data_IF_682240257866
#
_entry.id   IF_682240257866
#
_cell.length_a   1.000
_cell.length_b   1.000
_cell.length_c   1.000
_cell.angle_alpha   90.00
_cell.angle_beta   90.00
_cell.angle_gamma   90.00
#
_symmetry.space_group_name_H-M   'P 1'
#
loop_
_entity.id
_entity.type
_entity.pdbx_description
1 polymer ?
#
# COMPACT_ATOMS: atom_id res chain seq x y z
N UNK A 1 -2.36 -20.30 11.17
CA UNK A 1 -1.83 -18.94 10.61
C UNK A 1 -0.17 -19.31 9.97
N UNK A 2 -0.08 -18.07 9.12
CA UNK A 2 1.17 -18.50 8.64
C UNK A 2 0.95 -16.71 7.82
N UNK A 3 2.96 -16.20 8.34
CA UNK A 3 2.58 -14.75 7.54
C UNK A 3 3.88 -14.08 9.00
N UNK A 4 3.86 -12.89 9.36
CA UNK A 4 4.79 -11.95 9.47
C UNK A 4 3.77 -11.43 10.60
N UNK A 5 4.43 -10.68 11.98
CA UNK A 5 4.19 -9.89 12.94
C UNK A 5 4.83 -9.01 13.33
N UNK A 6 4.62 -8.31 13.51
CA UNK A 6 5.66 -7.00 13.81
C UNK A 6 5.26 -6.08 14.78
N UNK A 7 5.90 -6.03 16.01
CA UNK A 7 5.72 -5.17 17.60
C UNK A 7 6.38 -4.11 17.74
N UNK A 8 7.08 -3.19 17.64
CA UNK A 8 8.12 -2.40 18.59
C UNK A 8 9.11 -2.43 18.41
N UNK A 9 8.98 -2.78 16.66
CA UNK A 9 10.55 -3.21 16.14
C UNK A 9 11.14 -4.87 16.81
N UNK A 10 10.16 -5.79 16.77
CA UNK A 10 10.48 -6.79 16.89
C UNK A 10 9.82 -7.50 15.87
N UNK A 11 10.32 -8.13 14.66
CA UNK A 11 9.74 -8.99 13.43
C UNK A 11 9.73 -10.58 14.27
N UNK A 12 8.66 -11.31 14.25
CA UNK A 12 8.07 -12.67 14.25
C UNK A 12 7.25 -13.43 12.88
N UNK A 13 8.30 -14.47 11.90
CA UNK A 13 7.87 -14.97 11.22
C UNK A 13 6.97 -16.32 11.78
N UNK A 14 5.85 -16.05 10.85
CA UNK A 14 4.70 -17.50 11.32
C UNK A 14 5.27 -18.29 10.21
N UNK A 15 5.95 -19.60 10.33
CA UNK A 15 6.53 -20.10 9.06
C UNK A 15 5.32 -21.13 9.29
N UNK A 16 5.05 -22.32 8.11
CA UNK A 16 4.35 -23.13 8.17
C UNK A 16 5.01 -24.37 8.90
N UNK A 17 4.24 -25.63 9.45
CA UNK A 17 4.14 -26.32 10.25
C UNK A 17 5.66 -27.38 9.87
N UNK A 18 6.96 -27.45 9.87
CA UNK A 18 7.99 -28.10 9.47
C UNK A 18 7.85 -29.37 10.38
N UNK A 19 8.61 -30.70 9.50
CA UNK A 19 9.07 -31.65 10.48
C UNK A 19 10.02 -31.42 11.20
N UNK A 20 9.68 -31.82 12.21
CA UNK A 20 11.15 -31.56 13.22
C UNK A 20 12.48 -32.08 13.12
N UNK A 21 12.59 -32.99 12.20
CA UNK A 21 13.94 -34.08 11.42
C UNK A 21 15.01 -33.53 10.83
N UNK A 22 14.45 -32.19 10.27
CA UNK A 22 15.25 -31.61 9.56
C UNK A 22 15.74 -30.36 9.82
N UNK A 23 17.49 -30.69 10.07
CA UNK A 23 18.54 -29.51 10.47
C UNK A 23 18.59 -28.52 9.00
N UNK A 24 18.01 -27.35 9.43
CA UNK A 24 18.14 -25.99 8.17
C UNK A 24 16.77 -26.06 7.53
N UNK A 25 15.69 -26.28 7.95
CA UNK A 25 14.38 -26.39 7.47
C UNK A 25 13.40 -24.87 7.67
N UNK A 26 13.93 -24.16 8.79
CA UNK A 26 13.70 -22.85 8.21
C UNK A 26 14.04 -21.74 7.46
N UNK A 27 14.85 -22.24 6.79
CA UNK A 27 14.98 -21.68 5.20
C UNK A 27 14.50 -21.87 4.13
N UNK A 28 14.15 -23.60 4.27
CA UNK A 28 13.31 -23.96 3.29
C UNK A 28 11.80 -23.40 3.50
N UNK A 29 11.37 -23.29 4.60
CA UNK A 29 9.77 -23.22 5.09
C UNK A 29 9.62 -21.48 4.64
N UNK A 30 10.33 -20.85 4.84
CA UNK A 30 10.41 -19.72 4.71
C UNK A 30 10.67 -19.36 3.17
N UNK A 31 11.66 -19.97 2.36
CA UNK A 31 11.25 -19.85 1.15
C UNK A 31 9.83 -20.33 0.33
N UNK A 32 9.86 -21.49 0.95
CA UNK A 32 8.59 -21.85 0.45
C UNK A 32 7.63 -21.18 0.33
N UNK A 33 6.93 -20.51 1.93
CA UNK A 33 5.89 -19.58 2.34
C UNK A 33 6.18 -18.06 0.85
N UNK A 34 7.68 -17.69 0.84
CA UNK A 34 7.41 -16.81 -0.03
C UNK A 34 6.68 -17.09 -1.51
N UNK A 35 7.18 -18.74 -1.79
CA UNK A 35 6.74 -18.80 -3.03
C UNK A 35 5.28 -19.21 -3.27
N UNK A 36 4.60 -19.96 -1.91
CA UNK A 36 3.20 -19.48 -2.10
C UNK A 36 2.37 -18.27 -2.12
N UNK A 37 2.92 -17.33 -1.27
CA UNK A 37 2.58 -16.02 -1.29
C UNK A 37 2.55 -14.87 -2.41
N UNK A 38 3.92 -15.02 -3.41
CA UNK A 38 3.62 -14.94 -4.41
C UNK A 38 3.32 -15.29 -5.95
N UNK A 39 2.69 -16.52 -6.10
CA UNK A 39 2.01 -17.49 -6.57
C UNK A 39 0.64 -17.56 -6.28
N UNK A 40 -0.04 -16.92 -5.23
CA UNK A 40 -1.28 -16.29 -4.92
C UNK A 40 -1.50 -14.35 -5.09
N UNK A 41 -0.48 -13.95 -5.23
CA UNK A 41 -0.72 -12.54 -5.72
C UNK A 41 -0.47 -11.47 -4.25
N UNK A 42 -0.42 -12.47 -3.60
CA UNK A 42 -0.28 -11.26 -2.26
C UNK A 42 1.21 -10.83 -2.24
N UNK A 43 2.31 -10.99 -2.57
CA UNK A 43 3.53 -10.35 -2.69
C UNK A 43 3.88 -10.78 -4.16
N UNK A 44 4.56 -9.55 -4.40
CA UNK A 44 4.87 -9.34 -5.79
C UNK A 44 6.04 -8.64 -5.75
N UNK A 45 7.20 -9.45 -6.17
CA UNK A 45 8.82 -8.91 -6.32
C UNK A 45 8.97 -8.64 -7.82
N UNK A 46 9.79 -7.14 -7.82
CA UNK A 46 9.84 -7.40 -9.39
C UNK A 46 11.44 -8.29 -9.65
N UNK A 47 11.25 -8.67 -10.69
CA UNK A 47 12.09 -10.15 -11.19
C UNK A 47 13.19 -8.80 -11.80
N UNK A 48 13.99 -8.83 -10.57
CA UNK A 48 15.41 -8.37 -10.76
C UNK A 48 16.42 -9.46 -10.34
N UNK A 49 17.56 -9.99 -11.28
CA UNK A 49 18.29 -11.16 -11.14
C UNK A 49 19.08 -11.12 -9.50
N UNK A 50 19.49 -10.05 -8.55
CA UNK A 50 19.93 -9.66 -7.77
C UNK A 50 18.97 -9.79 -6.23
N UNK A 51 17.78 -10.20 -6.64
CA UNK A 51 16.46 -10.62 -5.52
C UNK A 51 16.81 -11.53 -4.77
N UNK A 52 17.39 -12.89 -5.54
CA UNK A 52 17.79 -13.84 -5.01
C UNK A 52 18.23 -14.27 -3.63
N UNK A 53 19.53 -13.80 -3.71
CA UNK A 53 20.54 -13.28 -2.66
C UNK A 53 19.32 -12.26 -1.27
N UNK A 54 18.87 -11.32 -1.73
CA UNK A 54 17.89 -10.68 -1.13
C UNK A 54 17.02 -11.33 -0.05
N UNK A 55 16.45 -12.14 -1.15
CA UNK A 55 15.11 -12.65 -0.43
C UNK A 55 15.07 -13.53 0.33
N UNK A 56 16.74 -14.47 0.46
CA UNK A 56 16.81 -15.16 1.14
C UNK A 56 17.13 -15.25 2.54
N UNK A 57 17.48 -13.91 2.72
CA UNK A 57 18.17 -12.98 4.36
C UNK A 57 17.02 -11.89 4.49
N UNK A 58 16.12 -11.50 3.98
CA UNK A 58 15.32 -10.38 4.19
C UNK A 58 14.12 -10.90 4.89
N UNK A 59 13.68 -10.50 6.18
CA UNK A 59 12.49 -10.82 6.46
C UNK A 59 10.87 -10.67 5.38
N UNK A 60 10.00 -11.60 5.97
CA UNK A 60 8.75 -11.37 5.32
C UNK A 60 8.19 -9.97 4.81
N UNK A 61 8.43 -9.12 6.45
CA UNK A 61 7.82 -7.46 6.43
C UNK A 61 8.90 -6.96 5.79
N UNK A 62 10.17 -7.20 5.79
CA UNK A 62 10.97 -5.83 4.60
C UNK A 62 10.44 -6.14 3.66
N UNK A 63 9.96 -7.43 2.64
CA UNK A 63 9.54 -7.81 1.44
C UNK A 63 8.41 -7.40 1.17
N UNK A 64 7.38 -7.04 1.88
CA UNK A 64 6.68 -5.95 2.35
C UNK A 64 6.58 -4.91 1.61
N UNK A 65 7.15 -4.48 2.50
CA UNK A 65 7.62 -3.01 2.75
C UNK A 65 8.39 -2.21 1.49
N UNK A 66 9.21 -3.18 0.73
CA UNK A 66 10.23 -3.22 -0.82
C UNK A 66 8.87 -3.05 -1.35
N UNK A 67 8.44 -3.97 -1.73
CA UNK A 67 7.35 -4.48 -2.52
C UNK A 67 5.81 -3.16 -2.73
N UNK A 68 6.07 -2.71 -1.39
CA UNK A 68 4.92 -1.01 -1.27
C UNK A 68 5.75 0.10 -1.86
N UNK A 69 7.00 0.08 -1.67
CA UNK A 69 7.90 1.63 -2.10
C UNK A 69 8.01 1.31 -3.12
N UNK A 70 8.37 0.16 -4.08
CA UNK A 70 8.48 -0.20 -5.28
C UNK A 70 7.30 0.26 -6.28
N UNK A 71 6.38 -0.31 -5.83
CA UNK A 71 5.05 0.16 -6.31
C UNK A 71 4.53 1.44 -6.19
N UNK A 72 4.64 2.28 -5.44
CA UNK A 72 4.50 3.29 -5.11
C UNK A 72 5.53 4.21 -5.92
N UNK A 73 6.83 4.15 -6.16
CA UNK A 73 8.28 4.64 -6.74
C UNK A 73 7.75 4.37 -8.64
N UNK A 74 7.04 3.48 -8.89
CA UNK A 74 6.79 3.49 -10.48
C UNK A 74 5.70 4.00 -10.15
N UNK A 75 4.48 4.38 -9.42
CA UNK A 75 3.10 5.20 -9.70
C UNK A 75 3.28 7.00 -10.01
N UNK A 76 4.96 7.19 -9.30
CA UNK A 76 5.05 8.62 -9.16
C UNK A 76 6.35 8.59 -10.42
N UNK A 77 6.96 7.93 -10.92
CA UNK A 77 7.56 7.67 -12.32
C UNK A 77 6.37 7.97 -13.16
N UNK A 78 5.10 7.32 -13.59
CA UNK A 78 4.28 7.40 -14.21
C UNK A 78 3.63 8.66 -13.93
N UNK A 79 3.74 9.26 -12.91
CA UNK A 79 3.09 10.94 -12.79
C UNK A 79 2.00 10.52 -11.74
N UNK A 80 1.38 10.88 -10.75
CA UNK A 80 0.19 10.28 -9.47
C UNK A 80 -1.06 11.30 -10.45
N UNK A 81 -1.84 10.45 -10.25
CA UNK A 81 -2.82 11.19 -10.95
C UNK A 81 -3.96 11.83 -10.18
N UNK A 82 -4.27 12.55 -11.22
CA UNK A 82 -4.89 13.91 -10.51
C UNK A 82 -6.68 13.84 -11.19
N UNK A 83 -7.08 14.24 -10.18
CA UNK A 83 -8.63 14.06 -9.81
C UNK A 83 -9.41 15.85 -9.68
N UNK A 84 -10.22 15.88 -10.21
CA UNK A 84 -11.32 17.47 -9.78
C UNK A 84 -11.96 17.03 -8.17
N UNK A 85 -11.45 17.71 -7.53
CA UNK A 85 -12.40 17.91 -6.58
C UNK A 85 -12.95 19.18 -6.10
N UNK A 86 -14.23 19.20 -5.36
CA UNK A 86 -15.15 20.33 -4.99
C UNK A 86 -13.88 21.03 -3.44
N UNK A 87 -13.61 22.60 -3.91
CA UNK A 87 -12.98 22.83 -2.67
C UNK A 87 -13.98 24.42 -2.82
N UNK A 88 -13.97 25.00 -1.25
CA UNK A 88 -14.70 26.06 -0.88
C UNK A 88 -13.37 26.92 -0.42
N UNK A 89 -13.57 28.24 -0.35
CA UNK A 89 -12.36 28.84 0.04
C UNK A 89 -12.64 30.62 -0.63
N UNK A 90 -11.82 31.12 0.45
CA UNK A 90 -11.80 32.22 -0.17
C UNK A 90 -10.14 32.81 -1.24
N UNK A 91 -10.99 32.91 -2.91
CA UNK A 91 -9.93 33.31 -4.27
C UNK A 91 -9.82 34.65 -4.63
N UNK A 92 -8.92 35.54 -5.01
CA UNK A 92 -8.72 36.74 -5.45
C UNK A 92 -9.67 37.17 -6.70
N UNK A 93 -9.65 35.88 -7.55
CA UNK A 93 -10.45 35.96 -8.86
C UNK A 93 -12.13 34.63 -8.75
N UNK A 94 -12.87 35.46 -9.13
CA UNK A 94 -14.28 35.13 -9.18
C UNK A 94 -14.08 33.44 -10.08
N UNK A 95 -14.40 32.37 -9.52
CA UNK A 95 -13.75 30.91 -9.78
C UNK A 95 -14.82 29.95 -9.31
N UNK A 96 -15.59 29.49 -10.25
CA UNK A 96 -16.90 28.55 -10.39
C UNK A 96 -18.00 29.36 -9.51
N UNK A 97 -18.81 28.81 -8.31
CA UNK A 97 -20.06 29.11 -7.59
C UNK A 97 -19.59 30.11 -6.53
N UNK A 98 -19.83 31.45 -6.36
CA UNK A 98 -20.31 32.44 -5.26
C UNK A 98 -21.07 31.66 -3.82
N UNK A 99 -20.00 31.59 -2.90
CA UNK A 99 -21.09 31.26 -1.84
C UNK A 99 -21.44 32.47 -1.07
N UNK A 100 -23.02 33.17 -1.61
CA UNK A 100 -23.00 34.66 -1.04
C UNK A 100 -22.88 34.53 0.64
N UNK A 101 -23.24 33.76 1.17
CA UNK A 101 -23.62 33.59 2.92
C UNK A 101 -22.61 34.01 3.79
N UNK A 102 -21.23 32.93 2.72
CA UNK A 102 -19.99 32.74 3.21
C UNK A 102 -18.87 34.36 2.80
N UNK A 103 -19.29 34.49 1.39
CA UNK A 103 -18.44 36.00 0.86
C UNK A 103 -18.65 37.34 1.90
N UNK A 104 -20.57 37.38 2.47
CA UNK A 104 -20.39 38.56 2.88
C UNK A 104 -19.89 38.18 4.61
N UNK A 105 -20.13 36.94 5.00
CA UNK A 105 -19.54 37.19 6.50
C UNK A 105 -18.07 37.27 6.74
N UNK A 106 -16.94 36.84 5.92
CA UNK A 106 -15.54 36.84 5.62
C UNK A 106 -14.99 37.76 4.82
N UNK A 107 -15.46 38.03 4.08
CA UNK A 107 -15.41 39.51 2.77
C UNK A 107 -15.48 40.84 2.84
N UNK A 108 -16.63 40.94 3.73
CA UNK A 108 -17.51 42.29 3.68
C UNK A 108 -15.94 43.68 3.72
N UNK A 109 -14.90 43.60 4.65
CA UNK A 109 -13.98 44.10 4.58
C UNK A 109 -13.06 43.99 3.20
N UNK A 110 -12.63 42.67 3.08
CA UNK A 110 -11.75 42.21 1.84
C UNK A 110 -12.33 42.22 0.71
N UNK A 111 -13.14 43.07 -0.21
CA UNK A 111 -13.68 43.22 -1.53
C UNK A 111 -13.02 42.65 -2.55
N UNK A 112 -11.93 42.78 -2.65
CA UNK A 112 -10.97 41.52 -3.58
C UNK A 112 -10.61 40.35 -3.34
N UNK A 113 -11.71 39.62 -2.57
CA UNK A 113 -11.42 38.37 -2.67
C UNK A 113 -13.33 38.20 -2.99
N UNK A 114 -13.07 36.85 -3.36
CA UNK A 114 -14.50 36.22 -3.09
C UNK A 114 -14.46 34.80 -2.60
N UNK A 115 -15.11 34.27 -1.87
CA UNK A 115 -15.73 33.09 -1.13
C UNK A 115 -16.47 31.82 -2.38
N UNK A 116 -15.80 31.09 -2.88
CA UNK A 116 -16.28 30.24 -4.32
C UNK A 116 -15.99 29.03 -3.63
N UNK A 117 -17.45 27.84 -4.26
CA UNK A 117 -17.27 26.77 -4.93
C UNK A 117 -16.38 26.64 -6.12
N UNK A 118 -15.66 25.84 -6.03
CA UNK A 118 -14.78 25.88 -7.53
C UNK A 118 -14.44 23.99 -7.58
N UNK A 119 -14.19 24.00 -8.67
CA UNK A 119 -13.23 22.77 -8.94
C UNK A 119 -12.15 22.66 -8.93
N UNK A 120 -10.75 22.67 -8.48
CA UNK A 120 -9.80 22.08 -8.09
C UNK A 120 -9.22 20.35 -8.63
N UNK A 121 -8.43 21.02 -9.70
CA UNK A 121 -7.79 19.66 -10.47
C UNK A 121 -6.04 19.20 -9.75
N UNK A 122 -6.13 18.56 -9.11
CA UNK A 122 -5.23 18.54 -8.37
C UNK A 122 -4.25 16.48 -7.94
N UNK A 123 -3.70 16.48 -7.32
CA UNK A 123 -2.97 15.13 -6.90
C UNK A 123 -3.90 14.70 -5.37
N UNK A 124 -4.11 15.62 -4.83
CA UNK A 124 -5.26 15.29 -2.90
C UNK A 124 -6.44 14.60 -4.04
N UNK A 125 -6.08 13.29 -4.17
CA UNK A 125 -7.34 12.46 -4.33
C UNK A 125 -7.28 11.00 -3.18
N UNK A 126 -8.17 10.50 -3.17
CA UNK A 126 -8.24 9.04 -2.59
C UNK A 126 -7.30 7.78 -2.69
N UNK A 127 -6.98 8.07 -3.89
CA UNK A 127 -5.49 7.15 -4.59
C UNK A 127 -4.31 7.52 -3.41
N UNK A 128 -4.31 8.83 -3.88
CA UNK A 128 -2.50 9.46 -3.53
C UNK A 128 -2.53 9.02 -2.04
N UNK A 129 -3.23 9.55 -1.08
CA UNK A 129 -4.07 9.67 0.34
C UNK A 129 -3.93 8.23 1.07
N UNK A 130 -4.17 7.39 0.19
CA UNK A 130 -3.58 5.82 0.68
C UNK A 130 -2.12 5.22 0.42
N UNK A 131 -1.82 5.87 -0.43
CA UNK A 131 -0.19 5.77 -1.41
C UNK A 131 0.77 6.63 0.16
N UNK A 132 -0.04 7.63 0.19
CA UNK A 132 0.96 8.63 1.24
C UNK A 132 0.49 7.57 2.69
N UNK A 133 -0.45 7.57 3.13
CA UNK A 133 -0.98 6.40 4.30
C UNK A 133 0.17 5.30 4.16
N UNK A 134 0.21 4.25 3.39
CA UNK A 134 1.01 3.47 3.32
C UNK A 134 2.24 3.28 3.31
N UNK A 135 2.67 4.66 2.77
CA UNK A 135 4.53 4.89 2.75
C UNK A 135 4.25 6.00 4.63
N UNK A 136 3.77 6.63 4.53
CA UNK A 136 3.65 6.96 6.24
C UNK A 136 3.87 5.75 7.24
N UNK A 137 3.08 4.54 7.16
CA UNK A 137 3.69 3.42 7.78
C UNK A 137 5.05 3.02 7.77
N UNK A 138 5.68 2.71 6.60
CA UNK A 138 6.97 2.01 5.82
C UNK A 138 7.67 3.00 7.00
N UNK A 139 7.52 4.50 6.72
CA UNK A 139 8.63 5.89 7.65
C UNK A 139 8.72 5.06 8.75
N UNK A 140 7.45 4.84 9.74
CA UNK A 140 7.53 4.70 11.24
C UNK A 140 7.81 3.36 12.03
N UNK A 141 7.40 1.80 10.73
CA UNK A 141 7.76 0.70 11.41
C UNK A 141 9.30 0.23 10.88
N UNK A 142 9.62 0.39 9.39
CA UNK A 142 10.82 -0.13 8.85
C UNK A 142 12.12 0.32 9.95
N UNK A 143 12.93 -0.60 10.26
CA UNK A 143 14.07 -0.96 10.65
C UNK A 143 15.66 -0.66 9.81
N UNK A 144 14.90 -1.17 8.18
CA UNK A 144 15.93 -1.13 7.35
C UNK A 144 15.98 0.61 6.63
N UNK A 145 17.49 0.85 7.08
CA UNK A 145 17.70 2.36 7.22
C UNK A 145 17.45 2.88 5.52
N UNK A 146 17.47 1.96 4.88
CA UNK A 146 17.51 2.14 2.88
C UNK A 146 16.10 2.02 2.84
N UNK A 147 14.96 1.18 3.52
CA UNK A 147 13.69 1.74 3.06
C UNK A 147 13.39 2.73 3.78
N UNK A 148 13.84 3.09 4.78
CA UNK A 148 13.11 4.66 5.38
C UNK A 148 13.40 5.56 4.77
N UNK A 149 14.72 5.52 4.25
CA UNK A 149 15.25 6.76 3.28
C UNK A 149 14.55 6.57 1.94
N UNK A 150 13.90 5.86 1.41
CA UNK A 150 12.91 5.70 0.26
C UNK A 150 11.27 6.24 0.54
N UNK A 151 11.13 5.62 2.19
CA UNK A 151 10.09 6.04 2.22
C UNK A 151 10.00 7.85 2.62
N UNK A 152 11.31 8.21 3.17
CA UNK A 152 10.78 9.58 3.43
C UNK A 152 10.87 10.66 2.36
N UNK A 153 11.89 10.17 1.52
CA UNK A 153 11.92 10.63 -0.34
C UNK A 153 10.84 10.90 -0.88
N UNK A 154 9.59 9.51 -1.14
CA UNK A 154 8.51 9.42 -1.41
C UNK A 154 7.75 10.81 -0.72
N UNK A 155 7.15 10.82 0.48
CA UNK A 155 6.79 11.65 1.43
C UNK A 155 7.10 13.13 1.10
N UNK A 156 8.15 13.78 0.74
CA UNK A 156 8.61 14.82 0.15
C UNK A 156 7.86 15.02 -1.12
N UNK A 157 8.10 14.17 -2.43
CA UNK A 157 7.38 14.02 -3.31
C UNK A 157 5.91 14.08 -3.18
N UNK A 158 5.23 13.55 -2.03
CA UNK A 158 3.96 13.93 -1.71
C UNK A 158 2.73 14.85 -0.88
N UNK A 159 4.10 15.90 -0.64
CA UNK A 159 3.58 17.20 -0.10
C UNK A 159 2.34 17.67 -0.88
N UNK A 160 1.06 18.05 0.12
CA UNK A 160 -0.11 18.67 -0.92
C UNK A 160 -1.13 17.63 -0.60
N UNK A 161 -0.38 16.31 -0.38
CA UNK A 161 -1.71 15.38 -0.37
C UNK A 161 -2.05 15.46 1.26
N UNK A 162 -3.62 14.97 1.18
CA UNK A 162 -4.15 15.45 2.97
C UNK A 162 -3.70 14.12 3.63
N UNK A 163 -3.16 13.50 4.84
CA UNK A 163 -3.31 13.01 5.90
C UNK A 163 -5.13 12.15 5.75
N UNK A 164 -5.65 11.30 5.64
CA UNK A 164 -6.58 11.18 6.08
C UNK A 164 -6.45 9.49 7.15
N UNK A 165 -7.56 9.28 7.61
CA UNK A 165 -7.57 8.18 8.37
C UNK A 165 -8.78 7.40 7.56
N UNK A 166 -7.72 5.82 6.81
CA UNK A 166 -8.07 5.06 6.04
C UNK A 166 -8.39 3.82 6.72
N UNK A 167 -9.78 3.41 6.07
CA UNK A 167 -11.02 2.42 6.74
C UNK A 167 -11.36 1.22 5.84
N UNK A 168 -11.75 0.21 6.19
CA UNK A 168 -12.13 -0.54 4.79
C UNK A 168 -13.13 0.02 3.94
N UNK A 169 -13.78 0.43 4.47
CA UNK A 169 -14.47 1.64 4.24
C UNK A 169 -14.20 2.54 2.62
N UNK A 170 -13.11 3.38 3.37
CA UNK A 170 -12.37 4.04 2.24
C UNK A 170 -11.96 3.25 1.03
N UNK A 171 -11.27 1.96 0.80
CA UNK A 171 -11.00 0.93 -0.12
C UNK A 171 -12.22 0.44 -0.65
N UNK A 172 -13.54 0.33 0.00
CA UNK A 172 -14.74 -0.23 -1.08
C UNK A 172 -15.34 1.06 -1.74
N UNK A 173 -15.08 2.08 -1.13
CA UNK A 173 -15.51 3.14 -2.07
C UNK A 173 -14.73 4.05 -3.39
N UNK A 174 -13.52 3.16 -3.64
CA UNK A 174 -12.78 3.27 -4.90
C UNK A 174 -13.48 3.12 -5.89
N UNK A 175 -13.64 4.33 -6.89
CA UNK A 175 -14.10 3.62 -8.08
C UNK A 175 -12.83 3.53 -9.10
N UNK A 176 -12.50 2.28 -9.64
CA UNK A 176 -10.93 2.51 -10.83
C UNK A 176 -12.10 3.02 -12.30
N UNK A 177 -11.08 3.70 -12.60
CA UNK A 177 -11.48 4.25 -13.78
C UNK A 177 -10.12 4.05 -15.12
N UNK A 178 -10.16 3.97 -16.13
CA UNK A 178 -8.63 3.90 -17.24
C UNK A 178 -7.38 4.30 -16.57
N UNK A 179 -7.49 5.64 -16.16
CA UNK A 179 -6.37 6.49 -15.58
C UNK A 179 -5.84 5.43 -14.09
N UNK A 180 -6.97 5.13 -13.95
CA UNK A 180 -6.76 4.55 -11.97
C UNK A 180 -6.33 3.39 -11.61
N UNK A 181 -6.64 2.22 -13.28
CA UNK A 181 -6.87 0.69 -13.00
C UNK A 181 -5.04 0.49 -12.63
N UNK A 182 -4.05 1.46 -13.50
CA UNK A 182 -2.57 1.00 -13.12
C UNK A 182 -1.97 0.96 -11.32
N UNK A 183 -3.09 1.42 -10.40
CA UNK A 183 -3.20 2.04 -8.80
C UNK A 183 -3.53 0.50 -8.57
N UNK A 184 -4.81 -0.51 -9.22
CA UNK A 184 -5.03 -1.44 -8.60
C UNK A 184 -4.30 -2.64 -7.87
N UNK A 185 -3.04 -2.79 -8.08
CA UNK A 185 -1.81 -3.74 -7.57
C UNK A 185 -1.13 -3.05 -6.51
N UNK A 186 -1.44 -2.09 -6.29
CA UNK A 186 -0.74 -1.18 -5.00
C UNK A 186 -1.80 -1.01 -3.82
N UNK A 187 -3.12 -0.32 -4.49
CA UNK A 187 -4.20 -0.73 -3.70
C UNK A 187 -4.28 -2.04 -2.83
N UNK A 188 -4.18 -3.30 -3.74
CA UNK A 188 -4.87 -4.20 -2.87
C UNK A 188 -3.28 -4.68 -2.13
N UNK A 189 -1.93 -4.42 -2.24
CA UNK A 189 -1.04 -4.52 -0.80
C UNK A 189 -0.86 -3.36 0.17
N UNK A 190 -1.72 -1.88 -0.41
CA UNK A 190 -1.72 -0.99 0.79
C UNK A 190 -2.91 -1.59 1.62
N UNK A 191 -3.87 -2.11 1.21
CA UNK A 191 -4.73 -2.77 2.03
C UNK A 191 -4.63 -3.68 2.63
N UNK A 192 -3.77 -4.18 2.74
CA UNK A 192 -3.25 -5.68 3.44
C UNK A 192 -2.68 -4.75 4.34
N UNK A 193 -1.95 -3.91 4.27
CA UNK A 193 -1.30 -3.58 5.41
C UNK A 193 -1.68 -2.37 6.26
N UNK A 194 -2.45 -1.21 5.34
CA UNK A 194 -2.87 -0.20 6.25
C UNK A 194 -4.09 -1.05 7.04
N UNK A 195 -5.08 -2.27 6.92
CA UNK A 195 -6.34 -2.66 7.57
C UNK A 195 -5.44 -3.77 8.80
N UNK A 196 -4.49 -3.46 8.67
CA UNK A 196 -3.54 -4.83 9.70
C UNK A 196 -2.61 -4.53 10.39
N UNK A 197 -2.16 -3.17 10.24
CA UNK A 197 -1.46 -2.10 11.07
C UNK A 197 -2.59 -1.16 12.61
N UNK A 198 -1.78 -1.33 13.20
CA UNK A 198 -2.46 -0.94 14.85
C UNK A 198 -1.32 0.27 15.76
N UNK A 199 -1.60 1.23 15.30
CA UNK A 199 -0.80 2.43 15.72
C UNK A 199 -0.77 2.46 17.29
N UNK A 200 -0.07 2.68 17.59
CA UNK A 200 0.05 2.77 19.39
C UNK A 200 -1.03 4.25 19.34
N UNK A 201 -1.97 3.95 20.47
CA UNK A 201 -2.95 4.92 21.13
C UNK A 201 -2.39 5.47 22.36
N UNK A 202 -1.50 4.43 23.21
CA UNK A 202 -1.76 4.42 24.80
C UNK A 202 0.26 4.80 24.70
N UNK A 203 0.66 5.74 25.65
CA UNK A 203 2.19 5.86 25.97
C UNK A 203 2.52 4.99 27.08
N UNK A 204 3.12 4.22 25.69
CA UNK A 204 3.99 2.99 26.34
C UNK A 204 3.75 2.09 25.35
N UNK A 205 2.68 2.06 24.42
CA UNK A 205 2.58 0.99 23.81
C UNK A 205 3.26 0.76 22.22
N UNK A 206 3.21 -0.14 21.61
CA UNK A 206 4.38 -0.67 20.36
C UNK A 206 3.13 -0.34 19.17
N UNK A 207 3.70 0.16 17.90
CA UNK A 207 2.96 -0.33 16.72
C UNK A 207 3.04 -1.70 16.53
N UNK A 208 2.10 -2.21 16.44
CA UNK A 208 1.49 -3.70 15.90
C UNK A 208 0.87 -3.32 14.08
N UNK A 209 1.89 -4.29 13.08
CA UNK A 209 1.49 -4.94 11.85
C UNK A 209 1.62 -6.55 12.16
N UNK A 210 0.49 -6.30 11.59
CA UNK A 210 -0.05 -8.17 11.85
C UNK A 210 -0.57 -8.70 10.54
N UNK A 211 0.42 -9.66 9.53
CA UNK A 211 -0.27 -9.96 8.24
C UNK A 211 0.13 -11.52 8.32
N UNK A 212 -1.16 -11.86 8.55
CA UNK A 212 -1.30 -13.16 9.13
C UNK A 212 -2.26 -13.87 8.02
N UNK A 213 -2.24 -15.09 7.02
CA UNK A 213 -2.90 -16.25 6.39
C UNK A 213 -3.22 -17.21 6.75
N UNK A 214 -4.10 -17.56 6.79
CA UNK A 214 -4.89 -18.79 6.80
C UNK A 214 -3.91 -19.99 6.06
N UNK A 215 -3.27 -21.04 7.02
CA UNK A 215 -2.43 -21.56 5.91
C UNK A 215 -3.18 -22.72 4.79
N UNK A 216 -4.27 -23.59 5.40
CA UNK A 216 -5.11 -24.17 4.19
C UNK A 216 -5.46 -23.58 3.46
N UNK A 217 -6.33 -22.25 3.15
CA UNK A 217 -6.49 -21.45 2.34
C UNK A 217 -5.66 -21.07 1.56
N UNK A 218 -4.65 -20.57 2.09
CA UNK A 218 -3.21 -20.37 1.25
C UNK A 218 -2.47 -21.71 0.72
N UNK A 219 -2.79 -22.73 1.18
CA UNK A 219 -2.44 -23.79 0.13
C UNK A 219 -3.13 -24.31 -0.97
N UNK A 220 -3.96 -24.11 -0.85
CA UNK A 220 -5.63 -24.30 -1.64
C UNK A 220 -5.45 -23.27 -3.01
N UNK A 221 -5.08 -22.45 -2.62
CA UNK A 221 -5.11 -21.20 -3.53
C UNK A 221 -3.75 -21.62 -4.42
N UNK A 222 -2.83 -21.95 -3.77
CA UNK A 222 -1.24 -22.09 -4.45
C UNK A 222 -1.74 -23.49 -5.35
N UNK A 223 -2.27 -24.82 -4.56
CA UNK A 223 -2.48 -25.48 -5.84
C UNK A 223 -3.46 -25.39 -6.69
N UNK A 224 -4.56 -24.47 -6.41
CA UNK A 224 -5.15 -24.54 -7.71
C UNK A 224 -4.63 -23.54 -9.07
N UNK A 225 -3.89 -22.71 -8.87
CA UNK A 225 -3.03 -21.95 -9.36
C UNK A 225 -1.76 -22.42 -9.86
N UNK A 226 -1.21 -23.64 -9.25
CA UNK A 226 -0.33 -24.24 -10.20
C UNK A 226 -0.95 -25.33 -11.20
N UNK A 227 -1.90 -25.92 -10.82
CA UNK A 227 -2.66 -26.59 -11.70
C UNK A 227 -3.30 -25.75 -12.83
N UNK A 228 -4.07 -24.69 -12.28
CA UNK A 228 -4.23 -24.27 -13.77
C UNK A 228 -2.75 -23.87 -14.81
N UNK A 229 -1.93 -22.99 -14.33
CA UNK A 229 -0.59 -23.16 -15.03
C UNK A 229 -0.34 -24.25 -15.72
N UNK A 230 -0.39 -25.49 -14.81
CA UNK A 230 -0.08 -26.74 -15.59
C UNK A 230 -0.86 -27.33 -17.08
N UNK A 231 -2.26 -26.78 -16.52
CA UNK A 231 -3.75 -27.27 -17.90
C UNK A 231 -3.43 -26.30 -18.81
N UNK A 232 -3.10 -25.21 -18.70
CA UNK A 232 -2.58 -23.80 -19.78
C UNK A 232 -1.61 -24.53 -20.19
N UNK A 233 -0.23 -24.70 -19.93
CA UNK A 233 0.74 -25.36 -20.79
C UNK A 233 0.30 -27.10 -21.77
N UNK A 234 -0.47 -27.84 -20.89
CA UNK A 234 -0.85 -28.64 -21.89
C UNK A 234 -1.79 -28.22 -22.90
N UNK A 235 -2.53 -27.58 -22.71
CA UNK A 235 -3.66 -26.87 -23.78
C UNK A 235 -2.69 -26.31 -25.04
N UNK A 236 -1.56 -25.61 -24.73
CA UNK A 236 -0.33 -25.49 -26.23
C UNK A 236 0.19 -26.50 -27.13
N UNK A 237 0.10 -27.65 -26.51
CA UNK A 237 0.52 -28.56 -26.94
C UNK A 237 -0.35 -29.96 -28.49
N UNK A 238 -1.63 -29.54 -28.21
CA UNK A 238 -2.53 -30.09 -29.27
C UNK A 238 -2.72 -29.14 -30.55
N UNK A 239 -1.59 -29.24 -31.63
CA UNK A 239 -1.34 -29.15 -32.86
C UNK A 239 -0.70 -30.10 -33.31
#
# INVERSE_FOLDING_TARGET
HVGVLHVGGVTIEVLPKADRTEIGGENKWHHALIEMLRACGYLRLAAVSSADLRLRSASLFDLYMETLLSDVERLLHQGFVKKYRQVSGNVAALKGRLIFSRDIAENLVHRERFYTAHQHYDRNNRFNQILQRAVCIVAATSRVGELRRRADALLTWMEGIDDIVVTDRTFRRLAFDRNTERYRPAVALERLIILNYQPDVQRGGHDVLAILFDMNDLFEKYILRQLKRAASGFAGRVE
#
